data_IF_706575554109
#
_entry.id   IF_706575554109
#
_cell.length_a   1.000
_cell.length_b   1.000
_cell.length_c   1.000
_cell.angle_alpha   90.00
_cell.angle_beta   90.00
_cell.angle_gamma   90.00
#
_symmetry.space_group_name_H-M   'P 1'
#
loop_
_entity.id
_entity.type
_entity.pdbx_description
1 polymer ?
#
# COMPACT_ATOMS: atom_id res chain seq x y z
N UNK A 1 -4.83 10.05 7.29
CA UNK A 1 -4.29 11.24 7.91
C UNK A 1 -5.03 12.33 7.94
N UNK A 2 -5.94 12.55 8.82
CA UNK A 2 -6.66 14.48 8.49
C UNK A 2 -6.15 15.04 9.29
N UNK A 3 -5.37 16.06 8.53
CA UNK A 3 -5.05 17.22 8.74
C UNK A 3 -5.94 18.11 9.47
N UNK A 4 -5.75 18.75 10.31
CA UNK A 4 -6.60 20.04 10.87
C UNK A 4 -6.14 21.10 10.90
N UNK A 5 -4.96 21.53 10.51
CA UNK A 5 -4.78 22.66 10.67
C UNK A 5 -3.65 23.01 9.53
N UNK A 6 -2.94 24.00 9.30
CA UNK A 6 -2.09 24.15 8.60
C UNK A 6 -0.45 23.57 8.73
N UNK A 7 0.17 23.72 9.60
CA UNK A 7 1.58 22.97 9.85
C UNK A 7 1.15 21.37 9.98
N UNK A 8 -0.08 20.95 10.37
CA UNK A 8 -0.08 19.21 10.26
C UNK A 8 -0.60 19.28 8.26
N UNK A 9 -0.46 19.71 7.86
CA UNK A 9 -0.42 19.77 6.43
C UNK A 9 1.23 19.62 5.66
N UNK A 10 1.65 20.79 6.43
CA UNK A 10 3.07 21.00 5.79
C UNK A 10 3.71 20.20 6.23
N UNK A 11 3.53 19.37 7.78
CA UNK A 11 4.76 18.25 8.03
C UNK A 11 4.07 16.72 7.22
N UNK A 12 2.90 16.59 6.83
CA UNK A 12 3.16 15.64 6.04
C UNK A 12 3.01 15.72 4.57
N UNK A 13 3.31 16.88 4.28
CA UNK A 13 4.00 17.34 3.01
C UNK A 13 5.53 17.53 2.75
N UNK A 14 6.28 17.79 3.53
CA UNK A 14 7.74 17.56 4.00
C UNK A 14 8.17 16.09 4.16
N UNK A 15 7.59 15.40 4.98
CA UNK A 15 7.47 14.10 5.36
C UNK A 15 7.64 13.43 3.79
N UNK A 16 6.32 13.14 3.40
CA UNK A 16 6.29 13.02 2.06
C UNK A 16 7.72 13.29 0.74
N UNK A 17 7.90 14.69 1.17
CA UNK A 17 9.09 15.20 0.47
C UNK A 17 10.51 14.09 0.26
N UNK A 18 10.62 13.94 1.77
CA UNK A 18 11.99 13.51 2.01
C UNK A 18 11.50 11.89 1.88
N UNK A 19 10.87 11.00 1.62
CA UNK A 19 10.59 9.75 1.22
C UNK A 19 11.48 9.42 -0.51
N UNK A 20 11.79 8.27 0.04
CA UNK A 20 12.11 7.87 -1.60
C UNK A 20 11.03 7.40 -2.34
N UNK A 21 10.25 8.31 -3.01
CA UNK A 21 8.84 7.57 -4.03
C UNK A 21 9.20 6.50 -5.12
N UNK A 22 8.35 6.08 -4.69
CA UNK A 22 8.40 4.62 -6.10
C UNK A 22 7.62 5.32 -7.09
N UNK A 23 7.53 5.63 -8.60
CA UNK A 23 6.47 5.61 -9.74
C UNK A 23 6.38 4.17 -10.02
N UNK A 24 5.02 4.62 -10.25
CA UNK A 24 4.06 3.28 -10.44
C UNK A 24 3.07 3.45 -11.21
N UNK A 25 3.83 3.18 -13.02
CA UNK A 25 3.05 3.40 -13.84
C UNK A 25 2.41 2.04 -13.95
N UNK A 26 0.89 1.93 -14.27
CA UNK A 26 0.09 1.30 -14.60
C UNK A 26 -0.51 0.25 -13.67
N UNK A 27 -0.39 0.72 -12.43
CA UNK A 27 0.08 0.22 -10.95
C UNK A 27 -1.77 0.11 -10.80
N UNK A 28 -2.36 1.16 -10.99
CA UNK A 28 -3.93 1.07 -10.93
C UNK A 28 -4.59 -0.08 -11.68
N UNK A 29 -4.34 -0.24 -13.14
CA UNK A 29 -4.89 -1.65 -13.99
C UNK A 29 -4.41 -2.51 -13.24
N UNK A 30 -3.34 -2.65 -12.73
CA UNK A 30 -2.68 -4.57 -12.23
C UNK A 30 -3.24 -4.74 -10.92
N UNK A 31 -3.35 -3.58 -10.11
CA UNK A 31 -3.91 -4.06 -9.07
C UNK A 31 -5.74 -4.26 -9.35
N UNK A 32 -6.16 -3.74 -10.11
CA UNK A 32 -7.48 -3.99 -10.00
C UNK A 32 -7.88 -5.61 -10.69
N UNK A 33 -6.69 -5.94 -11.48
CA UNK A 33 -7.26 -7.34 -11.93
C UNK A 33 -6.37 -8.01 -10.56
N UNK A 34 -5.56 -8.13 -10.14
CA UNK A 34 -5.15 -8.78 -9.19
C UNK A 34 -6.17 -8.53 -8.06
N UNK A 35 -7.30 -7.59 -8.00
CA UNK A 35 -7.94 -7.21 -6.83
C UNK A 35 -9.31 -8.11 -7.38
N UNK A 36 -9.41 -8.69 -8.64
CA UNK A 36 -10.67 -9.02 -9.29
C UNK A 36 -10.01 -10.88 -9.36
N UNK A 37 -9.03 -11.32 -9.65
CA UNK A 37 -8.72 -12.58 -9.83
C UNK A 37 -8.34 -12.98 -8.52
N UNK A 38 -7.68 -12.35 -7.40
CA UNK A 38 -7.98 -13.02 -5.24
C UNK A 38 -8.93 -12.56 -4.88
N UNK A 39 -10.35 -11.63 -5.23
CA UNK A 39 -11.46 -11.54 -4.66
C UNK A 39 -11.24 -10.83 -3.52
N UNK A 40 -10.50 -9.36 -3.77
CA UNK A 40 -9.90 -8.48 -2.38
C UNK A 40 -11.33 -7.72 -1.96
N UNK A 41 -12.36 -8.19 -2.65
CA UNK A 41 -13.37 -7.17 -1.71
C UNK A 41 -14.09 -8.30 -0.93
N UNK A 42 -13.64 -9.16 -1.22
CA UNK A 42 -14.35 -10.20 -0.21
C UNK A 42 -13.61 -10.10 1.21
N UNK A 43 -12.41 -9.50 1.11
CA UNK A 43 -11.53 -9.66 2.02
C UNK A 43 -11.26 -8.37 2.47
N UNK A 44 -12.52 -7.29 2.38
CA UNK A 44 -12.22 -5.44 2.38
C UNK A 44 -11.27 -5.10 2.20
N UNK A 45 -10.67 -5.56 1.09
CA UNK A 45 -9.15 -4.36 0.15
C UNK A 45 -9.66 -3.69 -0.27
N UNK A 46 -9.04 -2.17 -0.14
CA UNK A 46 -9.86 -1.56 -1.05
C UNK A 46 -8.38 -1.50 -1.70
N UNK A 47 -8.79 -1.19 -3.39
CA UNK A 47 -8.07 -0.38 -4.30
C UNK A 47 -6.15 0.25 -3.93
N UNK A 48 -6.61 1.07 -2.84
CA UNK A 48 -5.01 1.61 -2.44
C UNK A 48 -4.34 0.43 -1.75
N UNK A 49 -5.53 -0.46 -1.00
CA UNK A 49 -4.59 -1.73 -0.59
C UNK A 49 -3.68 -2.30 -1.31
N UNK A 50 -4.63 -2.89 -2.70
CA UNK A 50 -4.66 -3.79 -3.71
C UNK A 50 -3.52 -3.15 -4.42
N UNK A 51 -3.24 -1.92 -4.40
CA UNK A 51 -1.73 -1.34 -5.18
C UNK A 51 -0.34 -1.84 -4.60
N UNK A 52 -0.91 -1.16 -3.10
CA UNK A 52 0.39 -1.87 -1.97
C UNK A 52 0.77 -2.91 -2.10
N UNK A 53 0.02 -4.30 -1.89
CA UNK A 53 -0.07 -5.42 -2.36
C UNK A 53 0.77 -5.97 -3.55
N UNK A 54 -0.09 -5.01 -5.05
CA UNK A 54 0.44 -5.71 -6.12
C UNK A 54 1.95 -4.59 -6.21
N UNK A 55 2.74 -3.62 -6.10
CA UNK A 55 3.85 -3.40 -5.54
C UNK A 55 4.83 -3.89 -4.90
N UNK A 56 4.45 -4.34 -4.11
CA UNK A 56 5.04 -4.77 -2.94
C UNK A 56 5.46 -6.24 -3.69
N UNK A 57 4.61 -6.90 -4.10
CA UNK A 57 4.91 -8.46 -4.96
C UNK A 57 5.71 -8.42 -6.09
N UNK A 58 5.16 -7.27 -7.21
CA UNK A 58 5.78 -7.37 -8.47
C UNK A 58 7.16 -7.04 -8.28
N UNK A 59 7.49 -6.00 -7.06
CA UNK A 59 9.11 -5.43 -7.08
C UNK A 59 9.82 -6.20 -6.11
N UNK A 60 9.42 -7.51 -5.84
CA UNK A 60 10.15 -8.21 -4.16
C UNK A 60 10.13 -7.22 -3.06
N UNK A 61 9.75 -6.52 -2.91
CA UNK A 61 9.82 -5.73 -1.81
C UNK A 61 8.99 -6.21 -0.02
N UNK A 62 9.45 -6.08 0.88
CA UNK A 62 8.59 -6.23 1.61
C UNK A 62 7.74 -4.91 2.54
N UNK A 63 6.51 -5.40 2.74
CA UNK A 63 5.40 -4.21 3.11
C UNK A 63 5.41 -4.27 4.86
N UNK A 64 5.98 -3.30 5.62
CA UNK A 64 5.24 -2.48 6.79
C UNK A 64 4.09 -2.22 6.95
N UNK A 65 3.11 -2.75 7.57
CA UNK A 65 1.81 -2.26 7.91
C UNK A 65 1.21 -2.84 9.46
N UNK A 66 0.29 -1.92 10.20
CA UNK A 66 0.18 -2.29 10.80
C UNK A 66 -1.98 -3.18 10.85
N UNK A 67 -2.04 -3.17 9.34
CA UNK A 67 -3.17 -3.84 9.22
C UNK A 67 -3.45 -5.30 8.86
N UNK A 68 -4.04 -5.99 9.68
CA UNK A 68 -4.61 -6.99 9.90
C UNK A 68 -4.84 -7.73 8.77
N UNK A 69 -5.94 -6.89 7.75
CA UNK A 69 -6.16 -7.57 6.58
C UNK A 69 -5.15 -8.13 5.42
N UNK A 70 -4.77 -7.18 5.33
CA UNK A 70 -3.72 -7.25 4.52
C UNK A 70 -2.39 -8.47 4.97
N UNK A 71 -2.16 -7.96 6.48
CA UNK A 71 -1.19 -9.28 6.76
C UNK A 71 -1.31 -10.84 7.06
N UNK A 72 -3.21 -10.69 6.90
CA UNK A 72 -3.73 -11.72 6.71
C UNK A 72 -3.61 -12.65 5.23
N UNK A 73 -3.58 -11.84 3.94
CA UNK A 73 -3.36 -11.99 2.18
C UNK A 73 -1.41 -11.80 2.03
N UNK A 74 -0.58 -11.12 2.70
CA UNK A 74 0.23 -11.00 2.32
C UNK A 74 1.23 -12.71 2.68
N UNK A 75 2.05 -13.60 1.60
CA UNK A 75 2.92 -14.84 2.67
C UNK A 75 4.11 -13.94 3.11
N UNK A 76 4.65 -14.73 4.67
CA UNK A 76 5.39 -13.83 5.50
C UNK A 76 6.56 -13.47 4.60
N UNK A 77 7.27 -13.98 3.37
CA UNK A 77 8.46 -13.31 2.48
C UNK A 77 8.52 -11.72 2.27
N UNK A 78 7.03 -11.38 2.13
CA UNK A 78 6.45 -10.30 2.05
C UNK A 78 6.21 -9.37 2.35
N UNK A 79 6.76 -9.52 4.30
CA UNK A 79 6.19 -8.99 5.21
C UNK A 79 7.46 -8.35 5.77
N UNK A 80 7.01 -7.04 6.41
CA UNK A 80 8.58 -6.55 6.78
C UNK A 80 8.24 -7.09 8.53
N UNK A 81 9.32 -7.39 9.20
CA UNK A 81 9.88 -7.34 10.53
C UNK A 81 10.97 -6.76 11.01
N UNK A 82 10.27 -6.03 12.20
CA UNK A 82 10.79 -5.18 12.54
C UNK A 82 12.22 -5.78 14.12
#
# INVERSE_FOLDING_TARGET
MRCRNKNEVSFVLEYWASLNGILSNGSFIHAGKLSFENKYLEHVIGIIDSILIAETKQRKLKLWTSDKKILKLLTPQYIFEL
#
